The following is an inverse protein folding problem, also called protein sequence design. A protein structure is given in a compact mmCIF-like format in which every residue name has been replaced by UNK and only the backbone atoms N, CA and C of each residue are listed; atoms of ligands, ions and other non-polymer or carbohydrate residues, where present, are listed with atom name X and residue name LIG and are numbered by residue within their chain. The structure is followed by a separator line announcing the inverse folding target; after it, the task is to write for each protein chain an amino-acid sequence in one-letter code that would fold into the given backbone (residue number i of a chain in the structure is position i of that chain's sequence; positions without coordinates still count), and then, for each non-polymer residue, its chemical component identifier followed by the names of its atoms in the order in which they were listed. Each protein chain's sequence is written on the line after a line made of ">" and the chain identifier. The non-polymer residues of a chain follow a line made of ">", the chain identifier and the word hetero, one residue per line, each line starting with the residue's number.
data_IF_866495830551
#
_entry.id   IF_866495830551
#
_cell.length_a   1.000
_cell.length_b   1.000
_cell.length_c   1.000
_cell.angle_alpha   90.00
_cell.angle_beta   90.00
_cell.angle_gamma   90.00
#
_symmetry.space_group_name_H-M   'P 1'
#
loop_
_entity.id
_entity.type
_entity.pdbx_description
1 polymer ?
#
# COMPACT_ATOMS: atom_id res chain seq x y z
N UNK A 1 -21.48 -15.03 4.14
CA UNK A 1 -20.12 -15.48 4.72
C UNK A 1 -19.24 -14.68 5.20
N UNK A 2 -18.87 -15.00 6.02
CA UNK A 2 -17.51 -14.51 7.05
C UNK A 2 -16.24 -13.70 6.15
N UNK A 3 -16.26 -14.17 4.60
CA UNK A 3 -15.04 -14.57 4.17
C UNK A 3 -14.88 -12.81 3.56
N UNK A 4 -16.53 -12.98 2.82
CA UNK A 4 -17.05 -11.92 1.84
C UNK A 4 -17.34 -10.53 2.18
N UNK A 5 -18.20 -10.74 4.17
CA UNK A 5 -17.75 -9.44 5.41
C UNK A 5 -16.76 -9.02 4.99
N UNK A 6 -15.41 -9.51 5.39
CA UNK A 6 -13.76 -9.29 5.16
C UNK A 6 -13.35 -8.23 3.85
N UNK A 7 -13.37 -9.14 3.08
CA UNK A 7 -13.24 -8.65 1.59
C UNK A 7 -13.59 -7.35 1.19
N UNK A 8 -15.51 -7.64 1.46
CA UNK A 8 -16.14 -6.03 1.14
C UNK A 8 -15.47 -4.49 2.30
N UNK A 9 -15.07 -5.16 3.32
CA UNK A 9 -14.55 -3.93 4.33
C UNK A 9 -12.66 -3.72 3.74
N UNK A 10 -11.85 -4.29 3.32
CA UNK A 10 -10.94 -3.82 2.76
C UNK A 10 -11.03 -3.55 1.30
N UNK A 11 -12.27 -3.87 0.51
CA UNK A 11 -12.56 -3.40 -0.79
C UNK A 11 -12.84 -1.53 -0.37
N UNK A 12 -13.63 -1.53 0.40
CA UNK A 12 -14.20 -0.29 0.82
C UNK A 12 -12.97 0.69 1.12
N UNK A 13 -11.78 0.29 1.92
CA UNK A 13 -10.56 1.21 2.92
C UNK A 13 -10.12 0.75 1.67
N UNK A 14 -9.95 0.07 0.72
CA UNK A 14 -8.54 0.40 -0.74
C UNK A 14 -9.36 1.37 -1.63
N UNK A 15 -10.82 1.23 -1.73
CA UNK A 15 -11.26 2.37 -2.78
C UNK A 15 -11.51 3.34 -1.97
N UNK A 16 -11.48 4.09 -1.36
CA UNK A 16 -11.51 5.41 0.17
C UNK A 16 -9.91 6.00 -0.02
N UNK A 17 -8.79 4.95 -0.04
CA UNK A 17 -7.63 5.44 -0.14
C UNK A 17 -7.22 5.64 -1.26
N UNK A 18 -7.92 4.83 -2.32
CA UNK A 18 -7.16 5.24 -4.13
C UNK A 18 -8.11 6.58 -4.04
N UNK A 19 -8.97 6.86 -3.94
CA UNK A 19 -9.77 8.14 -4.07
C UNK A 19 -9.09 9.14 -3.50
N UNK A 20 -8.79 9.28 -2.38
CA UNK A 20 -7.75 10.25 -1.77
C UNK A 20 -6.10 10.32 -2.20
N UNK A 21 -5.83 9.32 -3.10
CA UNK A 21 -4.77 9.32 -3.85
C UNK A 21 -4.74 10.19 -4.93
N UNK A 22 -5.84 10.19 -5.45
CA UNK A 22 -6.52 10.42 -7.19
C UNK A 22 -6.72 12.10 -7.29
N UNK A 23 -7.01 12.20 -5.72
CA UNK A 23 -7.69 13.70 -5.19
C UNK A 23 -6.34 14.76 -5.10
N UNK A 24 -5.21 13.97 -4.73
CA UNK A 24 -4.25 14.56 -4.55
C UNK A 24 -2.95 14.05 -6.15
N UNK A 25 -3.38 13.47 -6.72
CA UNK A 25 -2.47 13.55 -7.67
C UNK A 25 -2.36 14.61 -8.89
N UNK A 26 -0.68 15.30 -8.82
CA UNK A 26 -0.11 16.38 -9.52
C UNK A 26 -0.95 16.47 -11.40
N UNK A 27 -1.10 17.50 -11.81
CA UNK A 27 -0.83 17.37 -13.34
C UNK A 27 0.17 16.69 -13.87
N UNK A 28 1.40 16.75 -13.34
CA UNK A 28 2.61 16.15 -14.07
C UNK A 28 2.76 15.13 -13.88
N UNK A 29 2.27 14.37 -13.79
CA UNK A 29 2.31 12.74 -13.25
C UNK A 29 1.78 12.31 -14.60
N UNK A 30 1.14 12.81 -15.81
CA UNK A 30 1.13 12.10 -16.70
C UNK A 30 2.32 12.00 -17.79
N UNK A 31 3.11 12.83 -17.54
CA UNK A 31 4.49 12.68 -17.77
C UNK A 31 5.40 11.53 -17.59
N UNK A 32 4.57 10.54 -16.18
CA UNK A 32 5.09 9.40 -16.13
C UNK A 32 5.11 8.33 -16.93
N UNK A 33 3.66 8.35 -17.96
CA UNK A 33 3.56 7.12 -18.40
C UNK A 33 4.01 6.66 -19.23
N UNK A 34 4.60 7.02 -20.35
CA UNK A 34 5.83 6.31 -21.26
C UNK A 34 7.10 5.80 -19.86
N UNK A 35 7.51 6.57 -19.20
CA UNK A 35 8.47 6.00 -17.91
C UNK A 35 8.13 5.08 -17.77
N UNK A 36 7.10 4.74 -17.23
CA UNK A 36 6.46 3.94 -16.69
C UNK A 36 6.10 2.56 -17.58
N UNK A 37 5.48 2.81 -18.17
CA UNK A 37 5.62 1.75 -19.40
C UNK A 37 7.03 1.06 -19.99
N UNK A 38 7.58 1.43 -20.24
CA UNK A 38 8.78 1.47 -20.32
C UNK A 38 9.80 0.29 -19.05
N UNK A 39 9.61 1.08 -18.06
CA UNK A 39 10.39 0.36 -16.79
C UNK A 39 9.60 -1.26 -16.92
N UNK A 40 8.28 -0.82 -16.82
CA UNK A 40 7.65 -2.58 -17.16
C UNK A 40 7.65 -3.21 -17.92
N UNK A 41 7.76 -3.25 -19.37
CA UNK A 41 8.28 -3.69 -20.41
C UNK A 41 9.65 -3.99 -20.37
N UNK A 42 10.70 -3.37 -19.73
CA UNK A 42 11.85 -4.19 -19.29
C UNK A 42 12.08 -4.99 -17.96
N UNK A 43 11.51 -4.85 -16.91
CA UNK A 43 11.25 -5.63 -15.79
C UNK A 43 10.23 -7.07 -16.71
N UNK A 44 9.48 -6.91 -17.34
CA UNK A 44 8.83 -8.01 -17.72
C UNK A 44 9.90 -9.06 -18.83
N UNK A 45 10.81 -8.30 -19.57
CA UNK A 45 12.04 -8.22 -20.40
C UNK A 45 12.76 -9.47 -19.96
N UNK A 46 13.19 -9.15 -18.59
CA UNK A 46 14.22 -9.63 -17.83
C UNK A 46 13.95 -10.25 -16.44
N UNK A 47 12.18 -10.96 -16.91
CA UNK A 47 11.72 -12.11 -15.79
C UNK A 47 11.61 -11.03 -14.44
N UNK A 48 11.97 -9.93 -14.18
CA UNK A 48 11.23 -8.98 -12.67
C UNK A 48 10.12 -9.29 -12.15
N UNK A 49 9.57 -9.91 -11.62
CA UNK A 49 8.07 -9.71 -10.96
C UNK A 49 8.28 -8.94 -9.72
N UNK A 50 7.76 -7.77 -10.13
CA UNK A 50 7.67 -6.66 -9.27
C UNK A 50 6.06 -6.24 -9.56
N UNK A 51 5.59 -4.86 -8.75
CA UNK A 51 4.27 -4.60 -9.15
C UNK A 51 4.95 -3.42 -10.39
N UNK A 52 5.62 -3.12 -10.81
CA UNK A 52 6.13 -2.14 -11.97
C UNK A 52 6.21 -2.79 -12.78
N UNK A 53 6.39 -4.74 -13.26
CA UNK A 53 5.88 -4.97 -14.24
C UNK A 53 4.45 -5.40 -14.29
N UNK A 54 3.53 -4.55 -13.82
CA UNK A 54 2.13 -4.19 -14.16
C UNK A 54 1.99 -3.04 -14.94
N UNK A 55 2.93 -2.35 -15.41
CA UNK A 55 3.11 -1.22 -15.65
C UNK A 55 3.23 -1.36 -17.12
N UNK A 56 3.41 -2.45 -17.76
CA UNK A 56 3.95 -2.96 -19.46
C UNK A 56 2.32 -2.06 -20.07
N UNK A 57 2.68 -1.71 -21.09
CA UNK A 57 1.95 -0.77 -22.09
C UNK A 57 0.47 -0.20 -21.10
N UNK A 58 1.25 0.75 -20.58
CA UNK A 58 0.62 1.81 -19.59
C UNK A 58 0.01 2.99 -20.54
N UNK A 59 -1.16 3.37 -21.16
CA UNK A 59 -1.28 4.16 -21.75
C UNK A 59 -2.10 5.25 -20.76
N UNK A 60 -3.13 5.22 -19.78
CA UNK A 60 -3.16 6.45 -18.97
C UNK A 60 -3.15 6.20 -17.05
N UNK A 61 -2.94 7.27 -16.81
CA UNK A 61 -2.70 7.51 -15.55
C UNK A 61 -3.97 6.42 -15.40
N UNK A 62 -3.51 5.60 -14.07
CA UNK A 62 -4.72 4.59 -13.06
C UNK A 62 -5.76 4.94 -12.51
N UNK A 63 -7.06 4.80 -12.70
CA UNK A 63 -8.07 5.28 -11.95
C UNK A 63 -8.22 4.99 -10.76
N UNK A 64 -9.30 5.70 -9.79
CA UNK A 64 -9.74 5.31 -7.94
C UNK A 64 -10.56 3.72 -8.06
N UNK A 65 -10.57 3.21 -9.15
CA UNK A 65 -10.87 1.47 -9.03
C UNK A 65 -9.85 0.37 -8.60
N UNK A 66 -10.31 -0.11 -7.74
CA UNK A 66 -9.48 -1.52 -6.79
C UNK A 66 -8.73 -2.50 -8.13
N UNK A 67 -9.32 -2.75 -9.11
CA UNK A 67 -8.77 -3.05 -10.47
C UNK A 67 -7.27 -2.33 -10.91
N UNK A 68 -7.50 -1.22 -10.70
CA UNK A 68 -5.95 -0.31 -11.01
C UNK A 68 -5.38 -0.03 -9.47
N UNK A 69 -5.36 -0.54 -8.50
CA UNK A 69 -4.50 -1.13 -7.57
C UNK A 69 -3.11 -1.42 -7.96
N UNK A 70 -2.84 -2.47 -8.29
CA UNK A 70 -1.42 -2.92 -8.91
C UNK A 70 -0.84 -1.84 -9.79
N UNK A 71 -1.47 -1.31 -10.57
CA UNK A 71 -0.95 -0.20 -11.52
C UNK A 71 -0.42 1.24 -10.33
N UNK A 72 -0.85 1.84 -9.19
CA UNK A 72 -1.07 2.41 -8.22
C UNK A 72 0.48 1.94 -7.23
N UNK A 73 0.46 0.80 -7.37
CA UNK A 73 1.33 0.07 -6.39
C UNK A 73 2.74 -0.04 -7.09
N UNK A 74 2.57 -0.45 -8.39
CA UNK A 74 3.47 -0.12 -9.40
C UNK A 74 4.10 1.02 -9.77
N UNK A 75 3.47 2.19 -9.60
CA UNK A 75 3.77 3.70 -10.13
C UNK A 75 4.51 3.97 -8.30
N UNK A 76 4.18 4.24 -7.08
CA UNK A 76 4.52 4.08 -6.19
C UNK A 76 6.34 3.29 -5.86
N UNK A 77 6.65 2.04 -6.52
CA UNK A 77 7.24 1.22 -5.97
C UNK A 77 8.50 1.66 -7.36
N UNK A 78 8.23 2.64 -8.28
CA UNK A 78 8.86 3.83 -9.42
C UNK A 78 9.20 4.53 -8.64
N UNK A 79 8.82 5.49 -8.15
CA UNK A 79 8.72 6.76 -7.56
C UNK A 79 9.48 6.55 -6.27
N UNK A 80 8.92 5.78 -5.13
CA UNK A 80 9.39 5.68 -3.96
C UNK A 80 10.30 4.58 -3.66
N UNK A 81 11.81 5.36 -2.58
CA UNK A 81 11.99 4.04 -1.73
C UNK A 81 11.44 2.88 -0.92
N UNK A 82 12.15 1.93 -0.63
CA UNK A 82 11.04 1.25 0.68
C UNK A 82 11.02 1.86 1.55
N UNK A 83 11.72 3.01 1.86
CA UNK A 83 11.56 3.62 3.29
C UNK A 83 10.06 4.91 2.89
N UNK A 84 9.83 4.63 1.54
CA UNK A 84 8.80 5.89 1.34
C UNK A 84 9.26 7.40 0.60
N UNK A 85 10.84 7.54 0.69
CA UNK A 85 11.33 8.60 0.37
C UNK A 85 11.47 8.68 -0.90
N UNK A 86 11.55 9.99 -2.24
CA UNK A 86 11.53 9.95 -3.49
C UNK A 86 12.89 9.17 -3.92
N UNK A 87 13.03 8.15 -5.01
CA UNK A 87 14.52 8.17 -5.40
C UNK A 87 15.10 9.16 -6.03
N UNK A 88 16.43 8.71 -5.74
CA UNK A 88 17.34 9.86 -6.30
C UNK A 88 18.25 9.09 -7.27
N UNK A 89 17.91 8.07 -7.57
CA UNK A 89 18.74 6.77 -8.23
C UNK A 89 17.66 5.62 -9.27
N UNK A 90 17.91 5.28 -10.66
CA UNK A 90 17.62 4.45 -11.08
C UNK A 90 17.79 3.20 -11.57
N UNK A 91 17.63 2.21 -11.90
CA UNK A 91 19.12 0.82 -12.19
C UNK A 91 17.74 -0.21 -12.91
N UNK A 92 19.05 -1.36 -13.78
CA UNK A 92 18.31 -2.35 -13.81
C UNK A 92 16.96 -2.75 -13.38
N UNK A 93 17.75 -2.82 -11.91
CA UNK A 93 16.43 -3.82 -10.87
C UNK A 93 14.59 -3.23 -11.20
N UNK A 94 14.98 -2.12 -11.48
CA UNK A 94 13.36 -1.13 -11.47
C UNK A 94 13.17 -0.59 -12.85
N UNK A 95 13.92 -1.26 -13.99
CA UNK A 95 13.84 -1.74 -15.29
C UNK A 95 14.28 -0.25 -16.12
N UNK A 96 15.46 0.36 -15.92
CA UNK A 96 16.28 1.27 -16.34
C UNK A 96 17.64 0.23 -16.11
N UNK A 97 17.83 -0.10 -17.69
CA UNK A 97 19.00 -0.23 -18.40
C UNK A 97 20.00 0.61 -18.19
N UNK A 98 21.70 0.29 -17.82
CA UNK A 98 22.52 1.35 -18.22
C UNK A 98 22.68 2.36 -19.52
N UNK A 99 22.53 2.17 -20.10
CA UNK A 99 22.61 2.55 -21.81
C UNK A 99 21.39 4.30 -22.02
N UNK A 100 20.11 3.62 -21.21
CA UNK A 100 18.87 4.68 -21.27
C UNK A 100 19.27 6.00 -20.64
N UNK A 101 20.18 6.74 -21.35
CA UNK A 101 20.68 7.88 -20.46
C UNK A 101 19.42 8.63 -20.65
N UNK A 102 18.54 9.23 -21.52
CA UNK A 102 17.58 10.08 -22.04
C UNK A 102 16.63 9.87 -21.42
N UNK A 103 15.72 8.55 -20.74
CA UNK A 103 14.84 8.20 -19.81
C UNK A 103 15.20 7.98 -18.64
N UNK A 104 16.23 7.86 -18.25
CA UNK A 104 16.67 8.17 -17.09
C UNK A 104 16.87 9.73 -16.51
N UNK A 105 17.39 10.78 -17.65
CA UNK A 105 17.43 11.95 -17.56
C UNK A 105 16.38 12.48 -16.84
N UNK A 106 14.78 12.57 -18.23
CA UNK A 106 13.70 12.84 -18.08
C UNK A 106 13.27 12.10 -16.81
N UNK A 107 13.11 11.05 -15.99
CA UNK A 107 12.66 10.54 -15.17
C UNK A 107 12.63 11.38 -13.75
N UNK A 108 14.50 11.34 -13.72
CA UNK A 108 14.70 12.23 -12.90
C UNK A 108 14.63 13.75 -12.40
N UNK A 109 14.53 14.02 -13.71
CA UNK A 109 13.27 16.07 -13.41
C UNK A 109 12.15 15.86 -12.97
N UNK A 110 11.14 14.15 -13.15
CA UNK A 110 10.37 14.46 -12.85
C UNK A 110 10.15 14.05 -11.61
N UNK A 111 10.71 13.43 -11.06
CA UNK A 111 11.44 12.64 -9.92
C UNK A 111 11.37 14.29 -8.75
N UNK A 112 12.56 14.92 -9.03
CA UNK A 112 12.54 16.48 -8.50
C UNK A 112 11.25 17.47 -8.69
N UNK A 113 10.67 17.43 -9.63
CA UNK A 113 9.10 17.96 -9.58
C UNK A 113 7.95 17.29 -8.30
N UNK A 114 7.98 15.92 -8.15
CA UNK A 114 7.36 15.45 -7.57
C UNK A 114 7.62 15.48 -5.84
N UNK A 115 8.79 15.99 -6.27
CA UNK A 115 9.13 16.24 -4.37
C UNK A 115 8.57 17.05 -3.75
N UNK A 116 8.34 18.09 -4.52
CA UNK A 116 7.23 19.27 -3.73
C UNK A 116 6.14 18.67 -3.50
N UNK A 117 5.48 17.72 -3.83
CA UNK A 117 4.18 17.02 -3.60
C UNK A 117 4.04 16.33 -2.78
N UNK A 118 3.90 16.68 -1.34
CA UNK A 118 4.13 16.06 0.27
C UNK A 118 3.03 15.06 0.34
N UNK A 119 1.86 15.74 0.23
CA UNK A 119 0.69 15.20 0.64
C UNK A 119 0.34 13.71 -0.63
N UNK A 120 0.92 14.04 -2.06
CA UNK A 120 0.25 12.66 -2.60
C UNK A 120 1.66 11.54 -2.47
N UNK A 121 2.79 12.03 -2.35
CA UNK A 121 3.80 11.13 -1.72
C UNK A 121 3.30 9.85 -0.73
N UNK A 122 2.74 11.09 0.36
CA UNK A 122 2.22 10.58 1.37
C UNK A 122 1.32 8.87 1.12
N UNK A 123 0.35 9.67 -0.20
CA UNK A 123 -0.88 8.73 -0.02
C UNK A 123 -0.56 7.66 -1.17
N UNK A 124 0.49 8.04 -1.44
CA UNK A 124 1.21 7.38 -2.86
C UNK A 124 2.00 5.75 -1.75
N UNK A 125 2.43 6.14 -0.79
CA UNK A 125 3.04 5.39 -0.15
C UNK A 125 1.87 4.47 0.91
N UNK A 126 1.17 4.91 1.40
CA UNK A 126 -0.19 4.31 1.89
C UNK A 126 -0.49 3.51 1.14
N UNK A 127 -0.84 3.67 -0.35
CA UNK A 127 -1.33 2.52 -0.95
C UNK A 127 -0.50 1.54 -1.53
N UNK A 128 0.61 1.77 -1.95
CA UNK A 128 1.93 1.01 -1.44
C UNK A 128 2.07 -0.44 -0.77
N UNK A 129 1.32 -0.02 0.05
CA UNK A 129 1.47 -1.33 1.82
C UNK A 129 -0.20 -1.75 1.45
N UNK A 130 -0.89 -1.59 1.41
CA UNK A 130 -1.89 -1.93 0.79
C UNK A 130 -2.18 -3.33 0.15
N UNK A 131 -3.25 -4.38 1.15
CA UNK A 131 -3.25 -5.65 0.83
C UNK A 131 -4.22 -5.82 -0.30
N UNK A 132 -4.13 -6.79 -0.60
CA UNK A 132 -4.99 -7.21 -1.69
C UNK A 132 -6.02 -7.51 -1.79
N UNK A 133 -7.34 -7.06 -2.62
CA UNK A 133 -8.92 -6.73 -1.94
C UNK A 133 -9.66 -8.54 -1.31
N UNK A 134 -8.92 -8.98 -2.21
CA UNK A 134 -9.13 -10.69 -1.82
C UNK A 134 -8.65 -11.53 -1.26
N UNK A 135 -8.29 -12.41 -0.33
CA UNK A 135 -8.02 -13.47 0.08
C UNK A 135 -7.34 -14.17 -0.66
N UNK A 136 -6.52 -15.03 -0.33
CA UNK A 136 -6.20 -16.37 -1.31
C UNK A 136 -6.58 -17.39 -0.18
N UNK A 137 -7.67 -18.82 -0.47
CA UNK A 137 -7.43 -19.67 0.21
C UNK A 137 -6.59 -20.26 1.64
N UNK A 138 -5.29 -20.03 1.79
CA UNK A 138 -4.66 -20.24 2.55
C UNK A 138 -4.70 -18.93 3.84
N UNK A 139 -4.79 -17.69 3.01
CA UNK A 139 -4.59 -16.27 3.95
C UNK A 139 -6.09 -16.32 4.62
N UNK A 140 -7.01 -16.65 4.02
CA UNK A 140 -8.10 -16.67 5.20
C UNK A 140 -8.30 -17.70 6.07
N UNK A 141 -7.92 -18.92 5.61
CA UNK A 141 -7.92 -19.82 6.66
C UNK A 141 -6.52 -19.54 7.45
N UNK A 142 -5.51 -18.50 7.59
CA UNK A 142 -4.94 -18.13 8.64
C UNK A 142 -5.47 -16.94 9.40
N UNK A 143 -6.35 -15.96 8.70
CA UNK A 143 -6.91 -14.93 9.07
C UNK A 143 -7.98 -15.70 9.97
N UNK A 144 -8.59 -16.54 9.48
CA UNK A 144 -9.90 -16.94 10.27
C UNK A 144 -9.56 -17.86 11.66
N UNK A 145 -8.09 -18.50 11.54
CA UNK A 145 -7.58 -19.25 12.62
C UNK A 145 -6.91 -18.11 13.82
N UNK A 146 -6.68 -17.10 13.43
CA UNK A 146 -5.49 -15.70 13.93
C UNK A 146 -7.48 -15.31 14.82
N UNK A 147 -8.39 -15.08 14.26
CA UNK A 147 -10.07 -14.46 14.70
C UNK A 147 -10.33 -15.70 15.73
N UNK A 148 -10.47 -16.51 15.56
CA UNK A 148 -10.82 -17.68 16.99
C UNK A 148 -9.98 -17.60 17.96
N UNK A 149 -8.78 -17.44 17.55
CA UNK A 149 -7.49 -17.27 19.18
C UNK A 149 -7.16 -16.00 19.76
N UNK A 150 -8.32 -14.83 19.30
CA UNK A 150 -7.98 -13.65 19.95
C UNK A 150 -8.52 -13.42 21.29
N UNK A 151 -10.00 -13.82 21.15
CA UNK A 151 -10.79 -14.36 22.58
C UNK A 151 -10.24 -14.49 23.38
N UNK A 152 -9.59 -15.94 23.27
CA UNK A 152 -8.69 -16.87 23.96
C UNK A 152 -7.24 -16.20 24.86
N UNK A 153 -6.97 -15.12 23.52
CA UNK A 153 -5.15 -14.66 24.35
C UNK A 153 -6.06 -13.39 25.06
N UNK A 154 -7.08 -12.44 24.60
CA UNK A 154 -7.42 -11.74 25.15
C UNK A 154 -7.69 -12.35 26.86
N UNK A 155 -8.37 -13.12 26.93
CA UNK A 155 -8.73 -13.41 28.56
C UNK A 155 -7.63 -14.06 29.10
N UNK A 156 -6.40 -14.83 28.20
CA UNK A 156 -5.31 -15.04 28.92
C UNK A 156 -4.55 -14.23 29.32
N UNK A 157 -4.71 -12.94 28.80
CA UNK A 157 -3.68 -11.97 29.18
C UNK A 157 -4.20 -11.26 30.31
N UNK A 158 -5.85 -11.00 30.73
CA UNK A 158 -6.40 -10.28 31.49
C UNK A 158 -6.32 -11.21 32.82
N UNK A 159 -6.26 -12.30 32.94
CA UNK A 159 -6.35 -13.40 33.74
C UNK A 159 -4.25 -12.94 34.24
N UNK A 160 -3.88 -13.12 33.38
CA UNK A 160 -1.81 -12.91 34.20
C UNK A 160 -1.91 -11.67 34.44
N UNK A 161 -2.69 -10.43 33.66
CA UNK A 161 -2.71 -8.79 34.72
C UNK A 161 -3.52 -8.94 35.88
N UNK A 162 -4.14 -9.89 35.98
CA UNK A 162 -5.00 -9.63 37.36
C UNK A 162 -3.93 -10.95 38.52
N UNK A 163 -3.30 -11.75 37.87
CA UNK A 163 -2.48 -12.53 38.90
C UNK A 163 -1.00 -11.72 39.51
N UNK A 164 -0.19 -10.75 38.30
CA UNK A 164 0.57 -10.14 38.84
C UNK A 164 0.42 -8.48 39.25
N UNK A 165 -1.14 -8.28 39.26
CA UNK A 165 -1.64 -6.98 40.18
C UNK A 165 -1.00 -5.64 39.08
N UNK A 166 -0.88 -6.07 37.59
CA UNK A 166 -0.76 -5.39 36.41
C UNK A 166 -1.73 -5.20 35.90
N UNK A 167 -1.64 -3.92 35.21
CA UNK A 167 -2.75 -3.59 34.02
C UNK A 167 -2.00 -2.41 32.67
N UNK A 168 -2.29 -2.51 31.67
CA UNK A 168 -2.10 -2.09 30.69
C UNK A 168 -3.13 -0.70 30.76
N UNK A 169 -3.05 0.50 29.42
CA UNK A 169 -3.98 1.98 29.51
C UNK A 169 -4.91 1.26 28.72
N UNK A 170 -4.79 0.42 27.95
CA UNK A 170 -6.24 -0.13 27.31
C UNK A 170 -7.64 -0.89 28.07
N UNK A 171 -6.76 -1.42 29.35
CA UNK A 171 -7.61 -2.17 30.14
C UNK A 171 -8.45 -1.32 31.48
N UNK A 172 -7.43 -0.30 31.47
CA UNK A 172 -7.91 0.97 32.45
C UNK A 172 -8.79 2.15 31.55
N UNK A 173 -8.79 2.11 30.21
CA UNK A 173 -9.47 2.53 29.48
C UNK A 173 -11.20 1.92 29.11
N UNK A 174 -11.02 1.07 29.61
CA UNK A 174 -12.14 -0.25 29.12
C UNK A 174 -13.16 0.00 30.47
N UNK A 175 -12.47 -0.02 31.63
CA UNK A 175 -12.62 -0.60 32.55
C UNK A 175 -13.68 1.20 33.18
N UNK A 176 -12.50 2.14 32.54
CA UNK A 176 -13.43 3.62 32.43
C UNK A 176 -14.72 3.48 31.68
N UNK A 177 -14.81 3.24 30.83
CA UNK A 177 -15.91 3.32 30.15
C UNK A 177 -17.19 2.36 30.63
N UNK A 178 -16.19 1.30 31.48
CA UNK A 178 -17.67 0.41 31.90
C UNK A 178 -17.99 1.35 32.98
N UNK A 179 -17.33 1.65 33.94
CA UNK A 179 -17.96 2.30 34.99
C UNK A 179 -18.66 3.45 34.85
N UNK A 180 -18.22 4.29 33.82
CA UNK A 180 -19.46 5.44 33.01
C UNK A 180 -20.60 5.50 32.68
N UNK A 181 -20.79 3.92 32.56
CA UNK A 181 -21.59 3.68 31.43
C UNK A 181 -21.67 4.20 30.25
N UNK A 182 -22.38 3.40 29.10
CA UNK A 182 -22.44 4.05 27.64
C UNK A 182 -23.41 4.87 27.63
N UNK A 183 -23.58 5.99 26.59
CA UNK A 183 -24.33 7.16 26.71
C UNK A 183 -24.62 6.67 25.14
#
# INVERSE_FOLDING_TARGET
>A
DKRNYFENIFSKLIESTLIDLHSETPNDLHTIIPIASFAGNNCLSDNIHTPISSLDNLTNLPSHQISDLNLWKGIAELILTKNGDVRKTVNKSIGFPADQKKIKLNFSELLETLSAHRIFLQKLHEVRDLPDPLFSDNEWKVLRATLLLLPNMADTLRNIFSEQGKTDFTEISLAAREALGTE
#
